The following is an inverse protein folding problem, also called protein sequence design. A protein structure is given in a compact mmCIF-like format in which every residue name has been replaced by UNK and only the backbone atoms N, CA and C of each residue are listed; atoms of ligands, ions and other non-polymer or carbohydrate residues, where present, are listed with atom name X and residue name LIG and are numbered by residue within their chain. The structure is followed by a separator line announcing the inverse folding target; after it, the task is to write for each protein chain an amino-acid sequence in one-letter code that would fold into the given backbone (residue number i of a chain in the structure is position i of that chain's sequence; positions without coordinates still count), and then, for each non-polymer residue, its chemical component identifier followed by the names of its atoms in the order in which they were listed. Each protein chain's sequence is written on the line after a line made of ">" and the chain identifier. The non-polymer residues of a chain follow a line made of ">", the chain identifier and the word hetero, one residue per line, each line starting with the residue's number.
data_IF_152396691509
#
_entry.id   IF_152396691509
#
_cell.length_a   1.000
_cell.length_b   1.000
_cell.length_c   1.000
_cell.angle_alpha   90.00
_cell.angle_beta   90.00
_cell.angle_gamma   90.00
#
_symmetry.space_group_name_H-M   'P 1'
#
loop_
_entity.id
_entity.type
_entity.pdbx_description
1 polymer ?
#
# COMPACT_ATOMS: atom_id res chain seq x y z
N UNK A 1 15.57 -1.51 24.06
CA UNK A 1 16.15 -0.63 24.68
C UNK A 1 17.84 -0.39 23.79
N UNK A 2 17.57 0.79 22.77
CA UNK A 2 18.75 0.46 21.77
C UNK A 2 19.53 1.56 22.74
N UNK A 3 20.76 1.56 23.07
CA UNK A 3 21.49 3.09 23.70
C UNK A 3 21.98 3.56 22.80
N UNK A 4 21.96 4.24 22.55
CA UNK A 4 22.62 5.42 21.31
C UNK A 4 23.62 5.90 21.73
N UNK A 5 25.06 5.74 21.08
CA UNK A 5 26.15 5.85 21.65
C UNK A 5 26.04 7.31 21.62
N UNK A 6 26.88 8.07 22.32
CA UNK A 6 27.23 9.48 22.37
C UNK A 6 27.84 10.24 21.30
N UNK A 7 28.64 9.16 20.34
CA UNK A 7 29.43 9.53 19.06
C UNK A 7 28.44 9.92 18.24
N UNK A 8 27.51 9.72 18.52
CA UNK A 8 26.23 9.49 17.31
C UNK A 8 25.67 11.18 17.51
N UNK A 9 25.36 11.84 18.80
CA UNK A 9 24.47 12.69 18.91
C UNK A 9 25.50 13.97 18.77
N UNK A 10 27.06 13.55 19.19
CA UNK A 10 27.78 15.44 18.38
C UNK A 10 27.88 15.19 17.16
N UNK A 11 27.67 14.32 16.05
CA UNK A 11 27.27 14.81 14.79
C UNK A 11 25.87 15.71 14.53
N UNK A 12 24.78 15.21 15.20
CA UNK A 12 23.76 15.55 14.70
C UNK A 12 23.92 16.76 15.38
N UNK A 13 24.47 17.42 16.26
CA UNK A 13 24.60 19.02 17.05
C UNK A 13 25.63 19.80 15.79
N UNK A 14 26.48 19.29 15.19
CA UNK A 14 27.58 19.88 14.59
C UNK A 14 26.77 20.25 13.07
N UNK A 15 25.45 19.75 12.89
CA UNK A 15 25.37 19.93 11.70
C UNK A 15 23.99 21.04 11.84
N UNK A 16 23.77 20.66 12.82
CA UNK A 16 22.32 22.18 12.93
C UNK A 16 23.26 23.81 13.50
N UNK A 17 24.57 23.28 14.12
CA UNK A 17 25.82 24.55 14.32
C UNK A 17 25.68 25.42 12.49
N UNK A 18 25.60 24.49 11.44
CA UNK A 18 25.96 25.35 10.12
C UNK A 18 24.64 26.12 10.00
N UNK A 19 23.12 25.80 10.61
CA UNK A 19 22.27 26.30 9.49
C UNK A 19 21.72 27.63 10.42
N UNK A 20 22.25 28.49 9.50
CA UNK A 20 21.32 30.23 9.87
C UNK A 20 19.71 30.04 9.87
N UNK A 21 19.12 29.92 10.56
CA UNK A 21 18.05 29.88 10.94
C UNK A 21 16.87 31.88 10.82
N UNK A 22 16.60 32.30 9.84
CA UNK A 22 16.45 33.13 9.57
C UNK A 22 15.09 33.49 9.77
N UNK A 23 14.58 34.71 10.52
CA UNK A 23 13.16 34.43 11.94
C UNK A 23 12.39 34.98 10.20
N UNK A 24 11.97 33.83 9.34
CA UNK A 24 11.23 34.03 8.17
C UNK A 24 9.93 33.16 8.96
N UNK A 25 8.61 33.27 8.63
CA UNK A 25 7.39 32.28 8.55
C UNK A 25 7.77 31.18 8.33
N UNK A 26 7.83 30.05 8.89
CA UNK A 26 8.24 28.39 8.26
C UNK A 26 6.74 28.26 7.49
N UNK A 27 7.34 27.48 6.19
CA UNK A 27 5.83 27.97 5.38
C UNK A 27 6.11 26.13 4.55
N UNK A 28 4.61 25.30 4.63
CA UNK A 28 4.51 24.04 4.25
C UNK A 28 4.81 24.50 2.66
N UNK A 29 5.66 24.00 1.79
CA UNK A 29 6.26 23.55 0.33
C UNK A 29 5.43 22.59 -0.41
N UNK A 30 4.50 22.33 -0.80
CA UNK A 30 4.55 21.38 -1.25
C UNK A 30 5.46 20.78 -2.71
N UNK A 31 6.15 19.84 -2.41
CA UNK A 31 7.21 19.43 -3.37
C UNK A 31 7.02 18.21 -4.60
N UNK A 32 5.32 17.71 -4.30
CA UNK A 32 5.17 16.95 -5.16
C UNK A 32 4.57 17.75 -6.44
N UNK A 33 4.67 18.79 -7.03
CA UNK A 33 3.88 19.70 -8.10
C UNK A 33 4.88 20.78 -8.72
N UNK A 34 4.70 20.88 -10.05
CA UNK A 34 5.46 21.95 -10.89
C UNK A 34 5.29 23.00 -10.38
N UNK A 35 4.20 23.61 -9.88
CA UNK A 35 3.79 24.94 -9.57
C UNK A 35 3.84 25.01 -7.98
N UNK A 36 4.19 24.25 -7.58
CA UNK A 36 4.57 24.85 -5.70
C UNK A 36 3.09 24.61 -5.11
N UNK A 37 2.02 24.55 -5.89
CA UNK A 37 0.89 24.58 -5.00
C UNK A 37 0.31 23.14 -4.68
N UNK A 38 -0.61 23.16 -3.76
CA UNK A 38 -1.29 21.64 -3.29
C UNK A 38 -2.28 21.45 -4.26
N UNK A 39 -2.38 20.09 -4.94
CA UNK A 39 -3.56 19.94 -5.59
C UNK A 39 -4.02 18.44 -5.14
N UNK A 40 -5.74 18.56 -5.18
CA UNK A 40 -5.65 16.80 -4.88
C UNK A 40 -5.71 16.30 -6.20
N UNK A 41 -5.87 16.75 -7.42
CA UNK A 41 -5.63 16.38 -8.82
C UNK A 41 -4.31 15.43 -9.27
N UNK A 42 -3.23 16.83 -8.50
CA UNK A 42 -1.59 16.05 -8.59
C UNK A 42 -1.47 14.81 -7.87
N UNK A 43 -2.28 14.97 -6.56
CA UNK A 43 -1.73 13.84 -5.14
C UNK A 43 -2.65 12.68 -6.04
N UNK A 44 -3.81 12.81 -7.00
CA UNK A 44 -4.71 11.78 -7.53
C UNK A 44 -3.92 10.92 -8.60
N UNK A 45 -3.13 11.94 -9.49
CA UNK A 45 -2.57 11.55 -10.53
C UNK A 45 -1.30 10.38 -10.40
N UNK A 46 -0.35 11.29 -9.18
CA UNK A 46 0.86 10.89 -8.89
C UNK A 46 0.32 9.58 -8.19
N UNK A 47 -0.24 9.13 -7.69
CA UNK A 47 -1.31 7.84 -6.49
C UNK A 47 -1.68 6.90 -7.86
N UNK A 48 -2.01 7.29 -8.89
CA UNK A 48 -2.49 6.43 -10.26
C UNK A 48 -1.50 6.18 -11.12
N UNK A 49 -0.26 7.09 -10.83
CA UNK A 49 0.87 6.51 -11.89
C UNK A 49 2.11 5.40 -11.29
N UNK A 50 1.75 5.43 -10.16
CA UNK A 50 2.20 4.35 -9.62
C UNK A 50 1.16 2.48 -9.35
N UNK A 51 0.37 2.81 -9.85
CA UNK A 51 -0.61 1.43 -9.85
C UNK A 51 -0.50 1.11 -11.51
N UNK A 52 -0.10 -0.06 -11.94
CA UNK A 52 0.34 -0.47 -12.70
C UNK A 52 -1.14 -1.34 -13.17
N UNK A 53 -2.05 -0.72 -13.62
CA UNK A 53 -3.57 -1.32 -13.66
C UNK A 53 -3.84 -2.19 -14.75
N UNK A 54 -2.10 -3.01 -14.91
CA UNK A 54 -2.13 -3.89 -16.69
C UNK A 54 -2.67 -5.09 -16.05
N UNK A 55 -2.03 -5.59 -14.85
CA UNK A 55 -2.31 -6.88 -14.59
C UNK A 55 -3.69 -6.91 -13.77
N UNK A 56 -4.74 -5.66 -13.81
CA UNK A 56 -6.28 -5.83 -12.90
C UNK A 56 -6.92 -7.03 -13.93
N UNK A 57 -7.81 -8.11 -12.91
CA UNK A 57 -8.43 -9.09 -13.60
C UNK A 57 -9.52 -8.10 -13.70
N UNK A 58 -9.88 -8.08 -15.45
CA UNK A 58 -10.73 -7.87 -16.22
C UNK A 58 -12.21 -8.79 -16.16
N UNK A 59 -12.95 -8.67 -15.14
CA UNK A 59 -14.49 -9.17 -15.27
C UNK A 59 -15.24 -8.99 -16.90
N UNK A 60 -15.29 -9.33 -17.61
CA UNK A 60 -16.57 -9.74 -18.77
C UNK A 60 -17.63 -9.67 -17.86
N UNK A 61 -18.59 -8.77 -17.34
CA UNK A 61 -19.87 -8.78 -16.79
C UNK A 61 -20.74 -9.27 -17.95
N UNK A 62 -21.22 -10.29 -17.83
CA UNK A 62 -22.66 -11.23 -18.48
C UNK A 62 -23.86 -11.02 -18.24
N UNK A 63 -24.92 -10.24 -18.95
CA UNK A 63 -26.21 -10.06 -18.65
C UNK A 63 -26.71 -11.50 -18.11
N UNK A 64 -26.07 -12.80 -18.43
CA UNK A 64 -27.13 -14.36 -18.19
C UNK A 64 -26.78 -14.70 -17.13
N UNK A 65 -25.60 -13.87 -16.16
CA UNK A 65 -25.48 -14.84 -15.03
C UNK A 65 -25.73 -13.32 -13.73
N UNK A 66 -26.62 -14.09 -12.46
CA UNK A 66 -27.06 -12.93 -11.58
C UNK A 66 -25.72 -12.14 -10.97
N UNK A 67 -25.83 -10.72 -10.39
CA UNK A 67 -25.06 -9.47 -10.07
C UNK A 67 -23.99 -10.23 -8.86
N UNK A 68 -24.19 -11.33 -8.10
CA UNK A 68 -23.90 -12.17 -6.87
C UNK A 68 -22.79 -12.70 -7.50
N UNK A 69 -22.86 -13.30 -8.30
CA UNK A 69 -22.01 -14.52 -9.28
C UNK A 69 -20.97 -14.16 -10.15
N UNK A 70 -21.05 -12.87 -10.41
CA UNK A 70 -19.96 -11.91 -10.81
C UNK A 70 -19.24 -11.01 -10.24
N UNK A 71 -19.61 -11.09 -8.84
CA UNK A 71 -19.49 -10.36 -7.47
C UNK A 71 -18.12 -11.50 -6.84
N UNK A 72 -18.44 -12.70 -6.85
CA UNK A 72 -18.29 -14.39 -5.99
C UNK A 72 -17.04 -14.49 -6.93
N UNK A 73 -17.19 -14.37 -8.76
CA UNK A 73 -15.63 -14.50 -9.03
C UNK A 73 -14.73 -13.49 -9.09
N UNK A 74 -15.19 -11.97 -8.81
CA UNK A 74 -14.10 -11.25 -8.60
C UNK A 74 -13.72 -11.11 -7.38
N UNK A 75 -14.18 -11.49 -6.28
CA UNK A 75 -14.02 -11.62 -4.66
C UNK A 75 -12.79 -13.24 -4.73
N UNK A 76 -12.97 -14.05 -5.90
CA UNK A 76 -12.18 -15.22 -5.50
C UNK A 76 -10.84 -15.41 -6.45
N UNK A 77 -10.95 -14.31 -8.13
CA UNK A 77 -10.21 -13.62 -8.45
C UNK A 77 -8.91 -13.12 -7.76
N UNK A 78 -9.71 -12.11 -7.22
CA UNK A 78 -8.74 -10.96 -6.16
C UNK A 78 -7.92 -11.87 -4.80
N UNK A 79 -8.61 -12.85 -4.68
CA UNK A 79 -7.89 -14.00 -3.48
C UNK A 79 -8.91 -13.56 -2.12
N UNK A 80 -10.04 -12.57 -2.35
CA UNK A 80 -10.57 -12.28 -1.47
C UNK A 80 -11.43 -13.30 -0.68
N UNK A 81 -11.89 -14.68 -1.37
CA UNK A 81 -12.13 -15.29 -0.59
C UNK A 81 -11.49 -16.12 0.71
N UNK A 82 -11.95 -16.36 1.62
CA UNK A 82 -11.07 -17.15 2.70
C UNK A 82 -11.08 -18.40 2.72
N UNK A 83 -10.32 -19.27 1.50
CA UNK A 83 -10.16 -20.19 1.29
C UNK A 83 -9.01 -20.87 2.19
N UNK A 84 -8.49 -22.18 2.35
CA UNK A 84 -7.65 -22.61 3.42
C UNK A 84 -6.09 -21.81 2.72
N UNK A 85 -5.99 -22.37 1.36
CA UNK A 85 -4.70 -21.75 0.84
C UNK A 85 -4.32 -20.24 0.18
N UNK A 86 -5.95 -19.36 0.78
CA UNK A 86 -5.38 -18.07 0.43
C UNK A 86 -5.10 -17.09 1.84
N UNK A 87 -5.41 -18.53 3.11
CA UNK A 87 -5.22 -17.66 4.42
C UNK A 87 -4.23 -18.31 5.13
N UNK A 88 -3.63 -19.73 4.11
CA UNK A 88 -1.82 -20.09 4.59
C UNK A 88 -1.22 -18.58 4.02
N UNK A 89 -1.51 -18.26 2.70
CA UNK A 89 -0.60 -17.26 1.83
C UNK A 89 -0.55 -15.69 2.47
N UNK A 90 -1.27 -15.70 3.55
CA UNK A 90 -1.92 -14.64 4.49
C UNK A 90 -1.11 -14.51 5.69
N UNK A 91 -0.58 -15.83 6.22
CA UNK A 91 0.23 -16.62 7.25
C UNK A 91 -0.88 -16.59 8.37
N UNK A 92 -2.33 -16.54 8.31
CA UNK A 92 -3.70 -16.03 8.99
C UNK A 92 -4.33 -17.54 9.52
N UNK A 93 -3.72 -18.58 9.09
CA UNK A 93 -3.87 -20.05 9.44
C UNK A 93 -3.50 -21.10 9.86
N UNK A 94 -3.18 -21.35 10.62
CA UNK A 94 -2.45 -22.36 11.74
C UNK A 94 -2.71 -23.43 11.38
N UNK A 95 -4.28 -24.56 10.90
CA UNK A 95 -4.98 -25.86 10.62
C UNK A 95 -3.72 -26.88 9.43
N UNK A 96 -4.14 -27.52 9.41
CA UNK A 96 -3.70 -28.90 8.33
C UNK A 96 -4.18 -27.97 7.00
N UNK A 97 -3.18 -27.80 5.93
CA UNK A 97 -3.39 -27.66 4.76
C UNK A 97 -4.18 -28.10 3.42
N UNK A 98 -5.23 -29.31 4.10
CA UNK A 98 -5.57 -30.09 3.35
C UNK A 98 -6.95 -29.86 2.81
N UNK A 99 -7.64 -29.95 1.76
CA UNK A 99 -8.86 -29.19 1.18
C UNK A 99 -9.87 -30.30 1.66
N UNK A 100 -10.68 -29.66 2.68
CA UNK A 100 -12.27 -30.38 3.29
C UNK A 100 -12.94 -30.99 2.12
N UNK A 101 -12.98 -30.75 1.07
CA UNK A 101 -13.54 -31.25 -0.37
C UNK A 101 -13.23 -32.19 -1.21
N UNK A 102 -11.85 -32.29 -1.47
CA UNK A 102 -11.06 -33.56 -1.86
C UNK A 102 -9.93 -34.17 -1.11
N UNK A 103 -10.03 -33.85 0.06
CA UNK A 103 -8.68 -34.65 0.73
C UNK A 103 -7.21 -34.53 0.14
N UNK A 104 -6.89 -33.83 -0.80
CA UNK A 104 -5.85 -33.62 -1.86
C UNK A 104 -5.34 -32.36 -1.31
N UNK A 105 -3.59 -32.59 -1.12
CA UNK A 105 -2.77 -30.82 -0.95
C UNK A 105 -2.21 -30.37 -2.43
#
# INVERSE_FOLDING_TARGET
>A
MVVVPCSEYGNRVKKLDSINLYGDKDQWVWIGGKDSDFSVGVVKRFLRSERDCSNNFVLKWSKQVPKKCSILVWCAEMGRIPTVDVLLKRNCYNGEDMCVLCEDS
#
